data_IF_532810762720
#
_entry.id   IF_532810762720
#
_cell.length_a   1.000
_cell.length_b   1.000
_cell.length_c   1.000
_cell.angle_alpha   90.00
_cell.angle_beta   90.00
_cell.angle_gamma   90.00
#
_symmetry.space_group_name_H-M   'P 1'
#
loop_
_entity.id
_entity.type
_entity.pdbx_description
1 polymer ?
#
# COMPACT_ATOMS: atom_id res chain seq x y z
N UNK A 1 -4.63 -8.90 17.45
CA UNK A 1 -5.32 -10.02 17.91
C UNK A 1 -6.30 -10.76 16.66
N UNK A 2 -6.61 -10.12 16.02
CA UNK A 2 -7.59 -10.61 14.57
C UNK A 2 -6.85 -11.46 13.75
N UNK A 3 -5.56 -10.88 12.98
CA UNK A 3 -4.40 -11.57 11.97
C UNK A 3 -4.01 -12.87 12.47
N UNK A 4 -3.94 -12.55 14.09
CA UNK A 4 -3.31 -13.71 14.26
C UNK A 4 -4.36 -14.86 14.45
N UNK A 5 -5.32 -14.56 14.20
CA UNK A 5 -6.70 -15.62 14.29
C UNK A 5 -7.04 -16.36 12.79
N UNK A 6 -6.71 -15.03 11.87
CA UNK A 6 -7.21 -15.47 10.61
C UNK A 6 -5.98 -15.41 9.99
N UNK A 7 -5.38 -16.23 9.65
CA UNK A 7 -3.85 -16.69 8.88
C UNK A 7 -4.23 -16.78 7.71
N UNK A 8 -5.22 -16.91 6.90
CA UNK A 8 -5.08 -16.84 5.83
C UNK A 8 -5.44 -15.54 5.16
N UNK A 9 -5.47 -14.37 5.88
CA UNK A 9 -5.84 -12.82 5.60
C UNK A 9 -4.17 -12.73 5.52
N UNK A 10 -4.03 -11.61 3.92
CA UNK A 10 -2.52 -11.47 3.55
C UNK A 10 -2.62 -10.47 4.82
N UNK A 11 -0.88 -9.78 5.06
CA UNK A 11 -1.22 -8.68 5.80
C UNK A 11 0.23 -8.00 5.17
N UNK A 12 0.16 -6.85 4.73
CA UNK A 12 1.10 -5.82 4.65
C UNK A 12 1.67 -4.72 5.48
N UNK A 13 2.74 -4.56 5.11
CA UNK A 13 2.71 -3.54 6.48
C UNK A 13 3.33 -1.90 5.74
N UNK A 14 1.95 -1.38 5.38
CA UNK A 14 1.88 -0.12 4.84
C UNK A 14 2.75 1.20 5.44
N UNK A 15 4.24 0.98 4.80
CA UNK A 15 5.46 1.93 5.22
C UNK A 15 4.73 3.46 4.85
N UNK A 16 5.14 4.27 5.87
CA UNK A 16 4.97 6.13 6.12
C UNK A 16 5.97 6.95 6.21
N UNK A 17 6.17 7.85 5.61
CA UNK A 17 6.96 8.54 5.07
C UNK A 17 6.30 10.49 5.69
N UNK A 18 5.10 10.28 5.36
CA UNK A 18 3.98 11.36 5.12
C UNK A 18 3.17 11.31 6.06
N UNK A 19 3.36 11.07 7.72
CA UNK A 19 2.02 10.60 7.84
C UNK A 19 2.63 10.49 9.39
N UNK A 20 1.86 11.09 10.80
CA UNK A 20 2.58 10.78 12.36
C UNK A 20 4.16 11.21 12.41
N UNK A 21 4.78 10.53 13.17
CA UNK A 21 6.35 10.26 13.84
C UNK A 21 6.92 8.79 13.10
N UNK A 22 8.19 9.47 13.48
CA UNK A 22 9.02 8.07 13.07
C UNK A 22 9.07 7.10 14.40
N UNK A 23 9.68 6.05 14.23
CA UNK A 23 9.74 5.10 15.18
C UNK A 23 10.89 5.69 16.23
N UNK A 24 12.12 5.79 15.19
CA UNK A 24 13.12 6.79 15.80
C UNK A 24 13.09 7.58 15.76
N UNK A 25 13.35 8.68 17.15
CA UNK A 25 13.11 10.30 17.43
C UNK A 25 14.81 10.60 17.14
N UNK A 26 15.94 10.02 16.47
CA UNK A 26 17.04 10.40 16.29
C UNK A 26 17.29 10.96 15.20
N UNK A 27 15.72 10.16 14.35
CA UNK A 27 16.15 10.79 12.36
C UNK A 27 16.03 12.12 12.21
N UNK A 28 16.65 12.27 11.77
CA UNK A 28 16.32 14.60 11.64
C UNK A 28 16.07 14.74 9.88
N UNK A 29 16.74 13.77 9.08
CA UNK A 29 16.26 14.16 7.54
C UNK A 29 14.99 13.15 6.76
N UNK A 30 14.01 12.76 7.76
CA UNK A 30 12.95 12.20 7.55
C UNK A 30 11.24 13.26 8.24
N UNK A 31 11.99 14.67 9.11
CA UNK A 31 11.11 14.77 9.85
C UNK A 31 10.98 16.44 9.85
N UNK A 32 10.29 17.35 9.67
CA UNK A 32 9.93 18.70 10.10
C UNK A 32 10.42 19.09 11.02
N UNK A 33 10.32 20.76 11.75
CA UNK A 33 10.60 21.07 12.91
C UNK A 33 10.13 20.54 14.53
N UNK A 34 8.84 20.39 14.10
CA UNK A 34 8.03 19.56 15.07
C UNK A 34 8.39 18.49 15.26
N UNK A 35 8.91 17.36 14.58
CA UNK A 35 9.57 15.60 14.52
C UNK A 35 8.36 14.76 13.77
N UNK A 36 7.44 15.70 12.97
CA UNK A 36 6.65 14.97 12.36
C UNK A 36 7.43 14.42 10.99
N UNK A 37 6.79 13.36 10.36
CA UNK A 37 7.02 13.44 9.16
C UNK A 37 6.67 14.33 8.12
N UNK A 38 7.45 14.70 7.30
CA UNK A 38 7.14 15.81 6.06
C UNK A 38 5.53 15.34 5.09
N UNK A 39 4.57 16.26 5.66
CA UNK A 39 3.34 16.06 4.82
C UNK A 39 3.34 15.78 3.67
N UNK A 40 3.88 16.10 2.57
CA UNK A 40 4.43 16.13 0.89
C UNK A 40 5.85 15.91 1.52
N UNK A 41 5.90 14.82 0.36
CA UNK A 41 7.49 14.52 0.15
C UNK A 41 7.79 15.21 -1.47
N UNK A 42 7.84 16.14 -1.60
CA UNK A 42 8.39 16.62 -2.93
C UNK A 42 9.79 16.76 -3.24
N UNK A 43 10.14 17.19 -3.92
CA UNK A 43 11.51 17.08 -4.82
C UNK A 43 12.67 17.79 -3.84
N UNK A 44 12.25 18.51 -3.00
CA UNK A 44 13.35 19.58 -2.01
C UNK A 44 13.19 18.51 -0.95
N UNK A 45 12.42 17.77 -0.65
CA UNK A 45 12.26 16.80 0.81
C UNK A 45 12.99 15.63 0.43
N UNK A 46 12.72 15.17 -1.03
CA UNK A 46 13.52 13.80 -1.37
C UNK A 46 14.85 14.11 -1.55
N UNK A 47 15.13 15.13 -1.74
CA UNK A 47 16.92 15.75 -2.08
C UNK A 47 17.61 16.13 -0.80
N UNK A 48 17.19 15.67 0.52
CA UNK A 48 16.94 16.13 2.18
C UNK A 48 17.04 14.97 2.59
N UNK A 49 16.65 14.11 2.23
CA UNK A 49 16.35 12.27 2.83
C UNK A 49 17.96 11.79 2.80
N UNK A 50 17.90 11.42 4.01
CA UNK A 50 19.52 10.55 4.31
C UNK A 50 18.99 9.13 3.90
N UNK A 51 19.40 8.93 3.12
CA UNK A 51 19.03 7.10 2.56
C UNK A 51 19.48 6.02 3.96
N UNK A 52 19.88 6.48 4.67
CA UNK A 52 20.36 5.74 6.08
C UNK A 52 19.06 5.18 6.83
N UNK A 53 18.97 6.66 6.86
CA UNK A 53 17.48 7.23 8.25
C UNK A 53 16.16 6.44 7.62
N UNK A 54 16.39 6.38 6.24
CA UNK A 54 14.83 5.82 5.32
C UNK A 54 15.34 4.40 5.62
N UNK A 55 16.42 3.78 5.84
CA UNK A 55 16.13 2.33 5.39
C UNK A 55 15.87 1.86 6.63
N UNK A 56 16.65 2.35 7.80
CA UNK A 56 16.31 2.03 8.95
C UNK A 56 15.23 2.37 9.77
N UNK A 57 14.35 3.94 9.40
CA UNK A 57 12.90 3.88 9.47
C UNK A 57 12.33 2.75 9.01
N UNK A 58 12.33 2.70 7.92
CA UNK A 58 11.69 1.62 7.00
C UNK A 58 11.55 0.07 7.47
N UNK A 59 12.72 -0.52 8.09
CA UNK A 59 12.91 -1.37 8.88
C UNK A 59 12.32 -1.72 10.13
N UNK A 60 12.29 -0.47 10.86
CA UNK A 60 11.56 -0.54 12.09
C UNK A 60 10.28 -0.61 12.26
N UNK A 61 9.62 0.25 11.09
CA UNK A 61 8.51 -0.02 10.99
C UNK A 61 7.85 -1.55 11.04
N UNK A 62 8.72 -2.42 9.63
CA UNK A 62 8.22 -3.68 9.79
C UNK A 62 8.59 -4.51 10.68
N UNK A 63 10.16 -3.94 11.34
CA UNK A 63 10.41 -5.05 12.89
C UNK A 63 8.68 -5.35 13.85
N UNK A 64 8.43 -3.71 14.02
CA UNK A 64 7.51 -3.61 14.88
C UNK A 64 6.14 -4.21 14.53
N UNK A 65 6.25 -5.19 12.65
CA UNK A 65 4.51 -5.33 13.22
C UNK A 65 4.90 -7.06 13.35
N UNK A 66 6.29 -7.63 12.52
CA UNK A 66 6.97 -8.94 12.84
C UNK A 66 7.05 -9.18 14.40
N UNK A 67 7.56 -8.39 15.30
CA UNK A 67 7.37 -8.50 16.61
C UNK A 67 6.12 -8.71 17.20
N UNK A 68 5.07 -7.92 16.59
CA UNK A 68 3.54 -8.11 17.35
C UNK A 68 3.13 -8.88 17.17
N UNK A 69 4.14 -10.29 16.25
CA UNK A 69 3.66 -11.61 15.55
C UNK A 69 2.77 -12.08 14.61
N UNK A 70 2.86 -10.87 13.68
CA UNK A 70 2.00 -10.53 12.47
C UNK A 70 2.90 -11.19 11.58
N UNK A 71 2.62 -12.13 10.51
CA UNK A 71 2.96 -12.88 9.49
C UNK A 71 2.97 -11.55 8.74
N UNK A 72 3.80 -11.02 7.03
CA UNK A 72 3.82 -10.47 6.56
C UNK A 72 3.77 -10.62 5.37
N UNK A 73 3.20 -10.40 4.30
CA UNK A 73 2.96 -10.75 3.10
C UNK A 73 3.58 -9.94 2.56
N UNK A 74 3.54 -8.53 2.09
CA UNK A 74 4.13 -7.79 1.36
C UNK A 74 4.22 -6.32 2.08
N UNK A 75 4.80 -5.38 1.19
CA UNK A 75 5.18 -4.01 1.45
C UNK A 75 4.35 -3.30 0.19
N UNK A 76 3.84 -2.20 1.08
CA UNK A 76 3.22 -1.11 0.12
C UNK A 76 3.96 0.68 1.03
N UNK A 77 3.15 1.24 0.76
CA UNK A 77 3.07 2.47 1.74
C UNK A 77 2.40 3.68 1.43
N UNK A 78 1.92 4.20 2.60
CA UNK A 78 1.16 5.56 2.76
C UNK A 78 1.78 6.64 1.38
N UNK A 79 1.04 7.42 0.94
CA UNK A 79 1.20 7.76 -0.91
C UNK A 79 2.11 7.55 -1.52
N UNK A 80 2.01 6.37 -1.50
CA UNK A 80 3.38 5.53 -2.82
C UNK A 80 4.60 6.05 -2.58
N UNK A 81 5.14 6.11 -1.61
CA UNK A 81 6.38 6.90 -1.08
C UNK A 81 7.56 5.58 -1.56
N UNK A 82 6.98 4.60 -1.79
CA UNK A 82 8.25 3.53 -1.92
C UNK A 82 8.01 3.47 -3.80
N UNK A 83 7.45 4.28 -4.12
CA UNK A 83 7.75 4.19 -5.58
C UNK A 83 8.38 5.52 -6.33
N UNK A 84 9.13 6.39 -5.09
CA UNK A 84 10.25 7.62 -5.54
C UNK A 84 11.28 7.10 -6.15
N UNK A 85 11.49 7.87 -7.55
CA UNK A 85 12.85 6.80 -7.74
C UNK A 85 14.31 7.16 -7.01
N UNK A 86 14.29 7.95 -6.30
CA UNK A 86 15.33 8.12 -5.25
C UNK A 86 15.42 7.19 -4.18
N UNK A 87 14.31 6.69 -3.52
CA UNK A 87 14.57 5.67 -2.59
C UNK A 87 14.81 3.84 -3.20
N UNK A 88 14.67 4.01 -4.73
CA UNK A 88 14.71 2.79 -4.72
C UNK A 88 15.58 1.55 -4.39
N UNK A 89 17.41 2.28 -4.14
CA UNK A 89 18.08 1.34 -4.17
C UNK A 89 17.90 0.91 -2.51
N UNK A 90 17.42 2.14 -1.67
CA UNK A 90 16.51 1.48 0.00
C UNK A 90 15.40 0.60 -0.35
N UNK A 91 14.61 0.80 -1.07
CA UNK A 91 13.63 0.15 -1.31
C UNK A 91 13.84 -1.77 -1.34
N UNK A 92 14.72 -2.17 -2.40
CA UNK A 92 15.35 -3.46 -2.84
C UNK A 92 15.92 -3.94 -2.05
N UNK A 93 16.98 -3.14 -1.09
CA UNK A 93 17.73 -3.65 0.34
C UNK A 93 16.34 -4.12 1.41
N UNK A 94 15.47 -3.40 1.37
CA UNK A 94 14.44 -3.95 2.32
C UNK A 94 13.73 -5.12 2.14
N UNK A 95 12.97 -4.94 0.54
CA UNK A 95 12.64 -6.09 -0.08
C UNK A 95 13.27 -7.95 0.42
N UNK A 96 15.35 -7.57 -0.28
CA UNK A 96 16.05 -8.78 -0.25
C UNK A 96 15.98 -8.83 1.26
N UNK A 97 15.87 -7.82 2.05
CA UNK A 97 16.63 -8.13 3.60
C UNK A 97 15.22 -9.12 4.21
N UNK A 98 14.21 -8.85 3.78
CA UNK A 98 12.81 -9.14 4.29
C UNK A 98 12.41 -10.64 3.27
N UNK A 99 12.76 -10.55 2.47
CA UNK A 99 12.43 -11.47 1.16
C UNK A 99 10.84 -11.34 1.20
N UNK A 100 10.77 -10.19 0.93
CA UNK A 100 8.86 -9.68 0.45
C UNK A 100 8.78 -9.34 -0.81
N UNK A 101 6.98 -9.19 -1.12
CA UNK A 101 7.00 -8.81 -2.42
C UNK A 101 6.71 -7.33 -1.94
N UNK A 102 6.23 -6.42 -2.87
CA UNK A 102 6.07 -4.72 -3.15
C UNK A 102 4.87 -4.72 -4.13
N UNK A 103 4.00 -3.85 -3.70
CA UNK A 103 3.14 -3.39 -4.21
C UNK A 103 4.05 -2.44 -5.54
N UNK A 104 3.39 -2.38 -6.73
CA UNK A 104 3.99 -1.95 -8.36
C UNK A 104 3.72 -0.29 -7.71
N UNK A 105 4.01 0.60 -8.58
CA UNK A 105 3.88 1.84 -8.82
C UNK A 105 3.62 2.41 -10.27
N UNK A 106 3.06 4.02 -9.92
CA UNK A 106 2.47 3.77 -11.27
C UNK A 106 3.18 3.54 -12.75
N UNK A 107 4.57 4.67 -12.50
CA UNK A 107 4.91 4.40 -13.67
C UNK A 107 6.65 4.22 -13.52
N UNK A 108 7.04 3.75 -12.57
CA UNK A 108 8.26 3.19 -11.99
C UNK A 108 8.47 1.43 -12.31
N UNK A 109 9.58 1.49 -13.49
CA UNK A 109 9.85 -0.16 -13.76
C UNK A 109 10.86 -0.29 -12.40
N UNK A 110 10.63 -1.24 -11.87
CA UNK A 110 11.41 -1.38 -10.65
C UNK A 110 12.38 -2.83 -12.03
N UNK A 111 13.37 -3.03 -11.47
CA UNK A 111 14.33 -4.34 -12.52
C UNK A 111 13.72 -5.65 -11.90
N UNK A 112 12.84 -5.49 -10.82
CA UNK A 112 12.42 -6.78 -10.10
C UNK A 112 11.17 -7.20 -10.41
N UNK A 113 11.00 -7.57 -11.39
CA UNK A 113 9.82 -7.94 -11.93
C UNK A 113 8.92 -9.19 -11.19
N UNK A 114 9.97 -10.38 -10.64
CA UNK A 114 9.27 -11.30 -9.70
C UNK A 114 8.51 -10.94 -8.26
N UNK A 115 9.21 -9.65 -7.76
CA UNK A 115 8.44 -9.31 -6.63
C UNK A 115 7.83 -8.32 -6.32
N UNK A 116 7.89 -7.69 -8.01
CA UNK A 116 6.84 -5.89 -7.75
C UNK A 116 5.80 -6.38 -8.48
N UNK A 117 4.32 -5.94 -7.80
CA UNK A 117 3.34 -6.94 -7.85
C UNK A 117 2.65 -5.50 -8.66
N UNK A 118 2.06 -5.49 -10.15
CA UNK A 118 1.32 -4.57 -10.58
C UNK A 118 0.10 -4.02 -9.85
N UNK A 119 0.06 -2.39 -9.47
CA UNK A 119 -1.02 -2.01 -9.17
C UNK A 119 -1.81 -1.05 -9.77
N UNK A 120 -3.03 -1.34 -9.65
CA UNK A 120 -4.08 -0.87 -10.47
C UNK A 120 -4.62 -0.10 -9.63
N UNK A 121 -4.61 1.61 -9.49
CA UNK A 121 -5.00 2.49 -8.64
C UNK A 121 -6.20 3.38 -8.96
N UNK A 122 -6.37 3.21 -10.33
CA UNK A 122 -7.46 4.05 -10.57
C UNK A 122 -9.28 3.43 -10.06
N UNK A 123 -9.26 3.04 -9.04
CA UNK A 123 -10.41 2.74 -8.55
C UNK A 123 -10.64 3.21 -7.19
N UNK A 124 -10.27 4.63 -7.66
CA UNK A 124 -10.28 6.05 -6.79
C UNK A 124 -11.49 7.14 -6.83
N UNK A 125 -11.75 7.84 -5.57
CA UNK A 125 -12.80 8.64 -5.90
C UNK A 125 -13.72 8.96 -7.13
N UNK A 126 -14.02 9.71 -7.99
CA UNK A 126 -14.72 9.43 -9.17
C UNK A 126 -15.06 8.16 -10.09
N UNK A 127 -13.95 7.17 -9.46
CA UNK A 127 -13.96 6.16 -10.13
C UNK A 127 -14.54 5.00 -9.15
N UNK A 128 -15.01 5.51 -7.83
CA UNK A 128 -15.63 4.31 -7.25
C UNK A 128 -17.11 3.84 -7.46
N UNK A 129 -16.78 2.96 -8.39
CA UNK A 129 -18.48 2.56 -9.00
C UNK A 129 -18.45 1.14 -9.56
N UNK A 130 -19.33 0.61 -9.04
CA UNK A 130 -19.72 -1.13 -9.86
C UNK A 130 -19.29 -1.26 -11.03
N UNK A 131 -19.65 -0.32 -11.70
CA UNK A 131 -19.43 -0.49 -13.47
C UNK A 131 -17.97 -0.22 -13.65
N UNK A 132 -16.62 -0.11 -12.52
CA UNK A 132 -15.76 0.06 -13.13
C UNK A 132 -14.55 -1.09 -13.42
N UNK A 133 -15.57 -2.44 -13.13
CA UNK A 133 -14.57 -3.19 -12.82
C UNK A 133 -14.96 -4.04 -14.46
N UNK A 134 -16.66 -3.51 -15.04
CA UNK A 134 -16.58 -3.81 -16.52
C UNK A 134 -16.00 -3.40 -17.18
N UNK A 135 -15.82 -1.93 -17.35
CA UNK A 135 -15.09 -0.65 -17.69
C UNK A 135 -13.51 -0.94 -17.60
N UNK A 136 -12.77 -1.53 -17.30
CA UNK A 136 -11.18 -1.96 -16.31
C UNK A 136 -11.04 -3.52 -17.07
N UNK A 137 -11.88 -4.38 -17.39
CA UNK A 137 -11.97 -5.80 -17.57
C UNK A 137 -10.66 -5.95 -18.40
N UNK A 138 -10.36 -5.58 -19.40
CA UNK A 138 -9.32 -5.91 -20.66
C UNK A 138 -7.79 -5.46 -19.82
N UNK A 139 -7.67 -3.74 -18.98
CA UNK A 139 -6.48 -3.90 -17.99
C UNK A 139 -6.21 -4.98 -17.07
N UNK A 140 -7.65 -5.15 -16.19
CA UNK A 140 -6.98 -5.72 -15.06
C UNK A 140 -6.45 -7.67 -15.56
N UNK A 141 -7.10 -7.98 -17.32
CA UNK A 141 -6.75 -9.48 -17.56
C UNK A 141 -5.47 -8.66 -18.41
N UNK A 142 -4.78 -8.11 -18.88
CA UNK A 142 -3.38 -8.00 -18.68
C UNK A 142 -2.26 -8.08 -17.87
N UNK A 143 -2.77 -8.33 -17.05
CA UNK A 143 -2.02 -8.69 -16.04
C UNK A 143 -2.35 -10.12 -15.48
N UNK A 144 -1.33 -10.90 -15.15
CA UNK A 144 -1.05 -12.46 -14.87
C UNK A 144 -1.39 -12.27 -13.25
N UNK A 145 -1.29 -11.11 -12.85
CA UNK A 145 -1.02 -10.79 -11.22
C UNK A 145 -1.61 -9.39 -11.08
N UNK A 146 -2.38 -8.72 -10.41
CA UNK A 146 -2.51 -7.24 -10.17
C UNK A 146 -3.09 -7.47 -8.93
N UNK A 147 -2.61 -5.79 -8.54
CA UNK A 147 -2.94 -5.36 -6.76
C UNK A 147 -4.18 -4.23 -6.97
N UNK A 148 -5.28 -4.35 -6.77
CA UNK A 148 -6.27 -3.25 -6.69
C UNK A 148 -6.22 -2.32 -5.32
N UNK A 149 -5.58 -1.12 -5.74
CA UNK A 149 -5.37 -0.43 -4.51
C UNK A 149 -7.19 0.15 -4.30
N UNK A 150 -7.53 -0.14 -2.89
CA UNK A 150 -8.58 0.11 -2.07
C UNK A 150 -8.56 0.69 -0.81
N UNK A 151 -9.57 1.58 -0.28
CA UNK A 151 -9.57 2.49 1.18
C UNK A 151 -10.54 1.69 1.98
N UNK A 152 -11.43 0.58 1.94
CA UNK A 152 -12.71 0.45 2.23
C UNK A 152 -12.81 0.80 3.62
N UNK A 153 -13.73 1.42 4.62
CA UNK A 153 -13.89 1.63 5.79
C UNK A 153 -15.39 1.06 5.86
N UNK A 154 -15.82 1.35 7.67
CA UNK A 154 -17.18 1.67 7.94
C UNK A 154 -16.75 2.77 8.48
N UNK A 155 -17.64 3.89 8.08
CA UNK A 155 -17.37 5.02 8.75
C UNK A 155 -17.96 4.99 9.81
N UNK A 156 -17.21 6.06 11.10
CA UNK A 156 -18.01 6.60 12.52
C UNK A 156 -17.21 8.47 12.29
N UNK A 157 -17.81 8.95 13.46
CA UNK A 157 -17.40 9.99 13.76
C UNK A 157 -15.87 10.91 13.63
N UNK A 158 -14.89 9.63 13.64
CA UNK A 158 -13.82 9.88 13.85
C UNK A 158 -13.53 10.26 12.68
N UNK A 159 -13.36 9.38 11.49
CA UNK A 159 -13.19 8.49 10.56
C UNK A 159 -13.28 10.16 9.59
N UNK A 160 -14.73 10.34 9.95
CA UNK A 160 -15.55 11.67 9.15
C UNK A 160 -14.75 12.92 9.37
N UNK A 161 -13.87 13.04 10.53
CA UNK A 161 -13.37 14.18 11.25
C UNK A 161 -11.84 14.01 10.80
N UNK A 162 -10.97 13.15 10.16
CA UNK A 162 -10.03 13.06 10.63
C UNK A 162 -9.62 12.65 9.10
N UNK A 163 -10.44 12.48 7.61
CA UNK A 163 -10.10 12.20 6.67
C UNK A 163 -10.81 13.10 5.23
N UNK A 164 -10.54 13.65 4.02
CA UNK A 164 -11.80 14.21 3.31
C UNK A 164 -12.29 13.24 2.70
N UNK A 165 -11.07 12.02 2.61
CA UNK A 165 -11.94 10.59 1.62
C UNK A 165 -12.77 9.84 2.25
N UNK A 166 -14.00 9.81 3.59
CA UNK A 166 -14.49 9.09 4.50
C UNK A 166 -15.25 8.36 3.28
N UNK A 167 -16.43 9.42 2.93
CA UNK A 167 -17.78 8.77 2.01
C UNK A 167 -17.46 7.57 1.57
N UNK A 168 -16.13 7.78 0.39
CA UNK A 168 -15.63 7.15 -0.48
C UNK A 168 -15.57 5.34 -0.07
N UNK A 169 -14.54 5.76 1.09
CA UNK A 169 -14.64 4.66 1.68
C UNK A 169 -15.58 3.34 2.17
N UNK A 170 -17.31 4.14 2.35
CA UNK A 170 -17.68 3.07 2.56
C UNK A 170 -18.47 2.83 1.38
N UNK A 171 -18.37 3.73 0.11
CA UNK A 171 -18.91 3.12 -1.29
C UNK A 171 -18.03 2.18 -1.65
N UNK A 172 -16.68 2.15 -1.45
CA UNK A 172 -15.75 1.13 -1.74
C UNK A 172 -16.31 -0.06 -0.91
N UNK A 173 -16.23 0.13 0.46
CA UNK A 173 -16.50 -0.98 1.18
C UNK A 173 -17.83 -2.20 0.31
N UNK A 174 -19.44 -1.36 0.01
CA UNK A 174 -20.48 -2.01 -0.42
C UNK A 174 -19.99 -2.16 -1.59
N UNK A 175 -19.31 -1.54 -2.67
CA UNK A 175 -18.82 -2.75 -3.92
C UNK A 175 -17.94 -3.86 -3.51
N UNK A 176 -17.13 -3.75 -2.94
CA UNK A 176 -16.24 -4.88 -3.12
C UNK A 176 -16.59 -6.08 -2.39
N UNK A 177 -18.12 -5.56 -1.58
CA UNK A 177 -18.67 -6.92 -1.00
C UNK A 177 -19.56 -7.09 -1.39
N UNK A 178 -20.11 -6.65 -3.09
CA UNK A 178 -20.91 -6.64 -3.59
C UNK A 178 -20.81 -7.76 -3.94
N UNK A 179 -21.80 -8.75 -4.29
CA UNK A 179 -21.73 -10.33 -4.94
C UNK A 179 -21.87 -10.07 -6.50
N UNK A 180 -22.62 -8.94 -7.03
CA UNK A 180 -22.02 -8.74 -8.78
C UNK A 180 -20.70 -8.99 -9.13
N UNK A 181 -20.03 -8.32 -7.79
CA UNK A 181 -18.43 -7.83 -8.67
C UNK A 181 -18.17 -9.46 -8.91
N UNK A 182 -18.29 -10.23 -7.59
CA UNK A 182 -17.90 -11.49 -8.10
C UNK A 182 -18.06 -12.36 -9.00
N UNK A 183 -19.18 -11.89 -9.72
CA UNK A 183 -20.01 -12.87 -10.93
C UNK A 183 -19.33 -12.25 -12.00
N UNK A 184 -18.32 -10.82 -12.36
CA UNK A 184 -18.38 -10.35 -13.25
C UNK A 184 -16.56 -10.57 -13.44
N UNK A 185 -16.26 -10.75 -12.12
CA UNK A 185 -14.63 -11.33 -12.01
C UNK A 185 -14.90 -12.86 -12.56
N UNK A 186 -15.62 -13.56 -11.88
CA UNK A 186 -15.90 -15.51 -12.70
C UNK A 186 -16.17 -15.59 -13.83
N UNK A 187 -17.20 -14.14 -14.12
CA UNK A 187 -17.22 -14.63 -15.67
C UNK A 187 -16.17 -14.36 -16.82
N UNK A 188 -15.28 -13.17 -15.91
CA UNK A 188 -13.88 -13.01 -16.82
C UNK A 188 -12.93 -13.78 -16.51
N UNK A 189 -12.80 -15.11 -15.89
CA UNK A 189 -11.92 -16.03 -15.33
C UNK A 189 -10.79 -15.54 -14.90
N UNK A 190 -11.40 -14.41 -13.34
CA UNK A 190 -10.40 -13.61 -13.03
C UNK A 190 -10.69 -14.29 -11.56
N UNK A 191 -9.32 -14.94 -10.83
CA UNK A 191 -9.19 -15.46 -9.62
C UNK A 191 -8.93 -14.32 -8.45
N UNK A 192 -9.49 -13.87 -7.72
CA UNK A 192 -9.24 -13.61 -6.59
C UNK A 192 -8.04 -14.29 -5.76
N UNK A 193 -6.77 -13.49 -5.51
CA UNK A 193 -6.37 -13.73 -4.81
C UNK A 193 -5.54 -13.07 -3.53
N UNK A 194 -4.66 -13.12 -2.87
CA UNK A 194 -3.59 -12.33 -1.83
C UNK A 194 -2.12 -12.54 -1.91
N UNK A 195 -1.44 -12.02 -1.37
CA UNK A 195 -0.03 -12.03 -1.33
C UNK A 195 0.46 -13.20 -0.92
N UNK A 196 0.48 -14.06 -0.24
CA UNK A 196 0.71 -14.88 0.67
C UNK A 196 0.36 -16.59 -0.49
N UNK A 197 -0.61 -15.94 -1.49
CA UNK A 197 -0.85 -17.41 -2.44
C UNK A 197 -0.48 -17.09 -3.57
N UNK A 198 0.39 -15.62 -4.03
CA UNK A 198 1.18 -15.92 -5.60
C UNK A 198 2.78 -15.31 -4.93
#
# INVERSE_FOLDING_TARGET
NLLKKNKDIGCGVHMTLSCNKPLNNKFKSLVDENGMFHRRINEEVVNKIDLDELYYEFCSQIDRVKNAGVEISHLDSHHHVHTIPHFKDVIKSIMDKYNLKIRGGLDHKFDYKERVIPCIDSFYDKNVDVEFFNNNIEEIKSYDVCDLMTHPAFIDNYLLNSTSYAINRAKEYEILTNKKIKKILNENEIVLTNYKNI
#
